data_IF_740728490830
#
_entry.id   IF_740728490830
#
_cell.length_a   1.000
_cell.length_b   1.000
_cell.length_c   1.000
_cell.angle_alpha   90.00
_cell.angle_beta   90.00
_cell.angle_gamma   90.00
#
_symmetry.space_group_name_H-M   'P 1'
#
loop_
_entity.id
_entity.type
_entity.pdbx_description
1 polymer ?
#
# COMPACT_ATOMS: atom_id res chain seq x y z
N UNK A 1 45.25 11.41 50.83
CA UNK A 1 43.32 11.20 50.89
C UNK A 1 43.43 12.49 49.14
N UNK A 2 43.19 11.43 48.28
CA UNK A 2 43.06 11.90 46.59
C UNK A 2 41.30 11.54 46.76
N UNK A 3 40.53 12.51 46.21
CA UNK A 3 39.20 12.17 46.02
C UNK A 3 38.93 11.86 44.79
N UNK A 4 38.29 10.86 44.27
CA UNK A 4 37.79 10.53 42.88
C UNK A 4 36.25 11.15 42.88
N UNK A 5 36.53 11.77 41.54
CA UNK A 5 35.31 12.47 41.09
C UNK A 5 34.50 11.53 40.80
N UNK A 6 32.90 11.41 40.50
CA UNK A 6 31.93 10.09 39.81
C UNK A 6 32.14 10.75 38.62
N UNK A 7 32.60 10.14 37.66
CA UNK A 7 32.18 9.72 36.22
C UNK A 7 31.04 10.13 35.94
N UNK A 8 30.64 11.00 34.97
CA UNK A 8 29.21 11.65 34.40
C UNK A 8 28.80 10.48 33.53
N UNK A 9 27.91 9.68 33.63
CA UNK A 9 26.73 8.79 32.71
C UNK A 9 26.86 9.27 31.57
N UNK A 10 26.82 8.96 30.13
CA UNK A 10 26.62 9.75 28.69
C UNK A 10 25.14 9.42 28.92
N UNK A 11 24.28 10.33 29.11
CA UNK A 11 22.88 10.48 28.38
C UNK A 11 22.73 10.33 26.98
N UNK A 12 22.22 8.72 26.88
CA UNK A 12 22.17 8.49 25.68
C UNK A 12 20.44 9.02 25.43
N UNK A 13 21.70 9.85 23.88
CA UNK A 13 20.70 10.66 23.42
C UNK A 13 19.20 10.16 23.08
N UNK A 14 17.74 11.15 23.56
CA UNK A 14 16.75 10.62 23.08
C UNK A 14 16.46 11.16 21.62
N UNK A 15 16.44 10.04 20.95
CA UNK A 15 15.52 9.82 19.41
C UNK A 15 14.95 10.45 19.02
N UNK A 16 15.43 11.88 18.49
CA UNK A 16 14.49 13.08 18.39
C UNK A 16 13.28 11.93 17.01
N UNK A 17 12.27 12.14 17.64
CA UNK A 17 10.77 11.23 16.55
C UNK A 17 10.72 12.55 15.85
N UNK A 18 11.53 12.21 14.44
CA UNK A 18 10.71 12.89 13.42
C UNK A 18 9.60 12.96 13.09
N UNK A 19 9.22 14.32 13.46
CA UNK A 19 7.35 14.81 13.02
C UNK A 19 6.95 14.66 11.94
N UNK A 20 6.00 13.76 12.03
CA UNK A 20 5.59 13.75 10.74
C UNK A 20 5.37 15.43 9.97
N UNK A 21 5.52 15.48 8.50
CA UNK A 21 5.03 16.19 7.47
C UNK A 21 3.65 16.86 7.94
N UNK A 22 3.29 17.83 8.15
CA UNK A 22 1.57 18.19 7.56
C UNK A 22 1.46 17.98 6.12
N UNK A 23 -0.01 17.10 6.41
CA UNK A 23 -0.71 16.72 4.85
C UNK A 23 -0.50 18.02 4.21
N UNK A 24 -0.14 17.43 2.62
CA UNK A 24 -0.28 18.52 1.61
C UNK A 24 -1.82 19.08 1.66
N UNK A 25 -2.02 20.23 1.29
CA UNK A 25 -3.31 21.40 1.06
C UNK A 25 -3.95 20.56 0.04
N UNK A 26 -3.68 20.19 -1.25
CA UNK A 26 -3.98 19.07 -2.15
C UNK A 26 -5.06 17.77 -2.40
N UNK A 27 -4.45 17.52 -0.68
CA UNK A 27 -5.50 16.30 -0.07
C UNK A 27 -6.74 17.07 0.30
N UNK A 28 -6.53 17.86 0.79
CA UNK A 28 -8.11 18.54 1.72
C UNK A 28 -9.29 18.98 0.75
N UNK A 29 -7.91 19.74 -0.48
CA UNK A 29 -9.38 20.47 -1.99
C UNK A 29 -9.51 19.04 -2.88
N UNK A 30 -8.89 17.84 -2.65
CA UNK A 30 -9.45 16.45 -3.61
C UNK A 30 -10.04 15.85 -2.86
N UNK A 31 -10.26 15.16 -1.62
CA UNK A 31 -10.15 14.25 -0.58
C UNK A 31 -11.38 14.87 0.76
N UNK A 32 -11.59 16.49 0.40
CA UNK A 32 -11.85 17.15 1.43
C UNK A 32 -11.99 16.49 2.83
N UNK A 33 -13.01 16.10 3.54
CA UNK A 33 -12.55 15.63 5.55
C UNK A 33 -11.70 14.34 5.22
N UNK A 34 -12.02 13.45 4.25
CA UNK A 34 -11.72 12.20 3.88
C UNK A 34 -9.82 12.55 3.95
N UNK A 35 -9.25 13.72 3.60
CA UNK A 35 -7.99 13.67 4.14
C UNK A 35 -7.34 13.96 5.37
N UNK A 36 -8.35 14.46 6.56
CA UNK A 36 -7.80 13.81 7.89
C UNK A 36 -7.86 12.38 8.83
N UNK A 37 -8.37 11.38 7.76
CA UNK A 37 -7.98 10.45 7.30
C UNK A 37 -6.65 9.36 7.25
N UNK A 38 -6.44 9.96 6.27
CA UNK A 38 -5.09 9.89 5.57
C UNK A 38 -4.15 10.83 6.45
N UNK A 39 -4.26 11.61 7.12
CA UNK A 39 -3.28 11.92 7.95
C UNK A 39 -2.73 11.63 9.52
N UNK A 40 -4.30 11.08 10.18
CA UNK A 40 -3.97 10.12 11.27
C UNK A 40 -3.31 8.95 10.80
N UNK A 41 -3.46 8.13 9.35
CA UNK A 41 -2.60 7.03 8.84
C UNK A 41 -1.03 6.95 8.63
N UNK A 42 -0.96 8.56 8.26
CA UNK A 42 0.58 8.78 8.42
C UNK A 42 0.99 9.21 9.72
N UNK A 43 0.58 9.40 10.62
CA UNK A 43 0.77 9.41 12.10
C UNK A 43 0.85 8.13 13.05
N UNK A 44 0.15 6.89 12.41
CA UNK A 44 0.39 5.67 12.36
C UNK A 44 1.80 4.79 11.41
N UNK A 45 1.73 5.30 10.80
CA UNK A 45 3.14 5.00 9.79
C UNK A 45 4.35 5.77 10.52
N UNK A 46 4.32 6.94 10.97
CA UNK A 46 5.31 6.97 11.26
C UNK A 46 5.61 7.13 12.69
N UNK A 47 4.96 6.81 13.45
CA UNK A 47 4.73 6.22 15.38
C UNK A 47 4.99 5.18 15.57
N UNK A 48 3.90 4.07 15.08
CA UNK A 48 3.55 2.41 15.77
C UNK A 48 4.51 2.12 14.57
N UNK A 49 4.11 2.06 13.10
CA UNK A 49 4.52 1.58 11.88
C UNK A 49 6.21 1.57 12.24
N UNK A 50 6.70 2.57 12.16
CA UNK A 50 8.41 2.84 12.24
C UNK A 50 9.11 2.19 13.65
N UNK A 51 8.34 2.10 14.86
CA UNK A 51 8.53 1.13 15.63
C UNK A 51 8.49 -0.15 15.60
N UNK A 52 7.83 -0.51 14.82
CA UNK A 52 7.43 -2.66 14.48
C UNK A 52 8.09 -2.11 13.49
N UNK A 53 8.95 -1.12 12.99
CA UNK A 53 9.82 -1.89 11.92
C UNK A 53 9.11 -2.32 10.48
N UNK A 54 7.63 -1.88 10.18
CA UNK A 54 7.21 -1.62 9.03
C UNK A 54 7.36 -0.52 8.07
N UNK A 55 8.10 0.76 8.61
CA UNK A 55 8.35 1.93 7.62
C UNK A 55 9.93 2.44 8.38
N UNK A 56 11.00 2.44 7.64
CA UNK A 56 12.32 3.08 8.09
C UNK A 56 12.39 4.29 8.77
N UNK A 57 12.60 4.29 9.70
CA UNK A 57 12.89 5.99 10.14
C UNK A 57 13.38 7.33 8.72
N UNK A 58 13.70 6.90 8.06
CA UNK A 58 14.63 7.70 7.06
C UNK A 58 13.33 7.92 6.05
N UNK A 59 12.47 7.57 5.95
CA UNK A 59 11.28 7.42 4.92
C UNK A 59 10.19 8.12 5.68
N UNK A 60 10.40 8.88 6.78
CA UNK A 60 9.01 9.62 7.47
C UNK A 60 9.13 11.12 7.17
N UNK A 61 10.26 12.11 6.55
CA UNK A 61 10.20 12.67 6.36
C UNK A 61 9.43 13.13 4.60
N UNK A 62 9.74 12.01 4.13
CA UNK A 62 9.15 11.79 2.42
C UNK A 62 7.83 10.97 2.64
N UNK A 63 7.46 10.56 3.88
CA UNK A 63 6.17 9.55 3.96
C UNK A 63 5.07 10.51 2.92
N UNK A 64 4.84 11.43 2.71
CA UNK A 64 3.50 12.14 2.08
C UNK A 64 3.87 11.86 0.19
N UNK A 65 4.96 11.95 -0.09
CA UNK A 65 5.76 11.91 -1.44
C UNK A 65 5.92 10.67 -1.88
N UNK A 66 6.69 9.98 -0.98
CA UNK A 66 6.86 8.87 -1.58
C UNK A 66 5.87 7.47 -1.25
N UNK A 67 5.30 8.04 -0.40
CA UNK A 67 4.15 6.51 0.17
C UNK A 67 2.53 6.89 -0.08
N UNK A 68 2.32 8.15 0.48
CA UNK A 68 0.83 8.34 0.68
C UNK A 68 0.60 8.91 -0.63
N UNK A 69 0.93 9.68 -1.34
CA UNK A 69 0.45 10.15 -2.95
C UNK A 69 0.49 9.50 -3.77
N UNK A 70 1.37 8.51 -3.84
CA UNK A 70 1.28 7.43 -4.67
C UNK A 70 0.73 6.81 -4.75
N UNK A 71 0.26 6.26 -3.23
CA UNK A 71 -0.52 5.23 -2.69
C UNK A 71 -2.27 5.76 -3.46
N UNK A 72 -2.31 6.69 -2.91
CA UNK A 72 -3.94 7.61 -3.06
C UNK A 72 -3.97 7.74 -4.38
N UNK A 73 -3.38 8.06 -5.45
CA UNK A 73 -3.18 7.93 -7.16
C UNK A 73 -4.41 6.94 -7.72
N UNK A 74 -3.30 5.76 -7.12
CA UNK A 74 -4.87 4.66 -6.92
C UNK A 74 -5.97 4.67 -7.35
N UNK A 75 -6.71 5.53 -6.95
CA UNK A 75 -8.14 6.00 -6.66
C UNK A 75 -8.57 6.97 -7.93
N UNK A 76 -7.57 6.95 -8.66
CA UNK A 76 -8.34 7.46 -10.23
C UNK A 76 -8.64 6.28 -11.32
N UNK A 77 -7.89 5.10 -11.01
CA UNK A 77 -7.98 4.17 -11.96
C UNK A 77 -9.71 3.27 -10.96
N UNK A 78 -10.10 3.61 -10.25
CA UNK A 78 -11.33 2.55 -9.81
C UNK A 78 -12.63 3.16 -10.05
N UNK A 79 -13.50 2.44 -10.30
CA UNK A 79 -14.55 3.10 -10.48
C UNK A 79 -15.42 2.97 -8.95
N UNK A 80 -16.86 3.66 -8.68
CA UNK A 80 -17.35 3.29 -8.03
C UNK A 80 -17.74 2.32 -7.06
N UNK A 81 -17.94 2.04 -5.65
CA UNK A 81 -18.32 0.74 -5.46
C UNK A 81 -17.36 -0.34 -5.75
N UNK A 82 -16.43 -0.18 -6.25
CA UNK A 82 -15.11 -1.25 -6.47
C UNK A 82 -15.29 -1.85 -5.48
N UNK A 83 -14.65 -3.44 -5.36
CA UNK A 83 -13.84 -3.88 -4.65
C UNK A 83 -12.57 -4.30 -5.19
N UNK A 84 -11.96 -4.38 -3.63
CA UNK A 84 -10.33 -4.11 -4.81
C UNK A 84 -9.49 -5.35 -3.60
N UNK A 85 -8.67 -6.05 -4.07
CA UNK A 85 -7.59 -6.91 -2.95
C UNK A 85 -6.26 -5.96 -2.55
N UNK A 86 -5.70 -5.53 -1.71
CA UNK A 86 -4.33 -5.54 -1.81
C UNK A 86 -3.79 -6.41 -1.33
N UNK A 87 -2.63 -7.26 -2.40
CA UNK A 87 -1.49 -7.92 -2.01
C UNK A 87 -0.19 -7.51 -1.35
N UNK A 88 -0.28 -8.24 -0.37
CA UNK A 88 1.06 -7.97 1.07
C UNK A 88 1.28 -6.06 1.28
N UNK A 89 -0.19 -6.33 1.73
CA UNK A 89 -0.48 -5.06 1.92
C UNK A 89 0.67 -4.42 3.10
N UNK A 90 1.71 -5.00 3.62
CA UNK A 90 2.84 -5.01 4.78
C UNK A 90 2.05 -3.87 5.66
N UNK A 91 2.44 -2.72 5.45
CA UNK A 91 1.94 -0.96 6.41
C UNK A 91 0.69 -1.08 5.91
N UNK A 92 -0.01 -1.34 4.99
CA UNK A 92 -1.10 -0.64 4.28
C UNK A 92 -1.14 0.19 3.17
N UNK A 93 -0.36 -0.24 2.48
CA UNK A 93 0.30 0.53 1.29
C UNK A 93 -0.13 0.04 -0.11
N UNK A 94 -0.38 -0.06 -1.22
CA UNK A 94 -1.76 1.03 -1.17
C UNK A 94 -2.91 0.97 -0.59
N UNK A 95 -3.38 -0.27 -0.46
CA UNK A 95 -5.21 -0.37 -0.23
C UNK A 95 -5.25 0.45 0.90
N UNK A 96 -4.59 0.40 2.04
CA UNK A 96 -5.86 1.29 3.23
C UNK A 96 -5.46 2.95 3.08
N UNK A 97 -4.01 3.44 2.16
CA UNK A 97 -4.12 4.63 1.73
C UNK A 97 -5.69 4.91 1.10
N UNK A 98 -5.64 4.38 0.28
CA UNK A 98 -6.79 4.50 -0.87
C UNK A 98 -8.09 3.94 -0.41
N UNK A 99 -8.36 3.00 1.32
CA UNK A 99 -9.73 3.12 1.77
C UNK A 99 -9.85 4.18 2.53
N UNK A 100 -8.69 5.00 2.76
CA UNK A 100 -9.53 6.39 3.48
C UNK A 100 -10.05 7.21 3.06
N UNK A 101 -9.51 7.63 1.56
CA UNK A 101 -9.77 8.64 0.80
C UNK A 101 -11.30 8.21 -0.17
N UNK A 102 -11.45 6.47 -0.29
CA UNK A 102 -12.60 6.17 -0.58
C UNK A 102 -13.56 4.76 -0.17
N UNK A 103 -14.80 5.46 0.96
CA UNK A 103 -15.22 4.94 1.93
C UNK A 103 -16.25 4.04 0.69
N UNK A 104 -16.72 3.97 -0.61
CA UNK A 104 -17.14 3.65 -1.32
C UNK A 104 -16.73 1.85 -2.20
N UNK A 105 -15.25 1.83 -1.66
CA UNK A 105 -14.86 0.87 -2.07
C UNK A 105 -14.88 -0.56 -0.87
N UNK A 106 -15.13 -1.42 -1.31
CA UNK A 106 -14.77 -2.91 -0.47
C UNK A 106 -12.87 -3.27 -0.83
N UNK A 107 -12.25 -3.20 0.76
CA UNK A 107 -11.20 -3.27 0.74
C UNK A 107 -10.65 -4.37 1.32
N UNK A 108 -9.99 -5.55 0.74
CA UNK A 108 -9.23 -6.61 1.47
C UNK A 108 -7.65 -6.77 1.10
N UNK A 109 -7.27 -6.52 2.75
CA UNK A 109 -5.50 -6.31 2.91
C UNK A 109 -5.15 -7.82 2.88
N UNK A 110 -4.66 -8.34 1.89
CA UNK A 110 -3.99 -9.54 2.11
C UNK A 110 -2.56 -9.45 2.46
N UNK A 111 -2.40 -10.14 3.70
CA UNK A 111 -0.63 -9.88 4.50
C UNK A 111 -0.23 -10.87 5.01
N UNK A 112 0.65 -11.75 5.14
CA UNK A 112 0.94 -13.27 5.71
C UNK A 112 1.53 -13.21 7.34
N UNK A 113 2.11 -11.76 7.39
CA UNK A 113 2.70 -12.10 8.76
C UNK A 113 1.98 -11.18 9.71
N UNK A 114 2.06 -11.98 10.71
CA UNK A 114 1.28 -11.54 12.09
C UNK A 114 1.26 -10.64 12.49
N UNK A 115 2.41 -9.89 12.78
CA UNK A 115 2.69 -8.74 12.93
C UNK A 115 2.05 -7.06 12.26
N UNK A 116 2.11 -7.59 10.97
CA UNK A 116 1.96 -6.72 10.19
C UNK A 116 0.16 -6.86 9.54
N UNK A 117 -0.64 -7.76 9.92
CA UNK A 117 -1.56 -7.80 9.96
C UNK A 117 -2.68 -7.25 11.67
N UNK A 118 -1.55 -7.45 12.46
CA UNK A 118 -1.91 -7.16 14.15
C UNK A 118 -2.01 -5.48 13.78
N UNK A 119 -0.60 -4.63 13.12
CA UNK A 119 -0.67 -3.50 12.74
C UNK A 119 -1.83 -2.98 11.71
N UNK A 120 -2.33 -3.39 11.17
CA UNK A 120 -3.47 -3.13 9.71
C UNK A 120 -4.91 -3.13 10.87
N UNK A 121 -4.84 -4.32 11.79
CA UNK A 121 -6.03 -4.66 12.38
C UNK A 121 -5.96 -3.36 13.36
N UNK A 122 -5.52 -3.01 14.02
CA UNK A 122 -5.25 -1.83 14.84
C UNK A 122 -5.58 -0.32 14.21
N UNK A 123 -5.21 0.09 13.03
CA UNK A 123 -5.26 0.94 12.09
C UNK A 123 -6.57 1.33 11.89
N UNK A 124 -7.21 0.20 11.01
CA UNK A 124 -8.20 -0.39 10.62
C UNK A 124 -9.61 0.09 11.88
N UNK A 125 -9.04 -0.50 12.81
CA UNK A 125 -10.51 0.04 13.90
C UNK A 125 -10.16 1.69 14.32
N UNK A 126 -9.17 1.98 14.60
CA UNK A 126 -8.61 3.33 14.87
C UNK A 126 -9.26 4.12 13.81
N UNK A 127 -8.90 4.35 12.48
CA UNK A 127 -9.59 4.77 11.66
C UNK A 127 -11.22 4.58 11.33
N UNK A 128 -11.94 3.58 12.11
CA UNK A 128 -13.12 3.28 11.85
C UNK A 128 -13.49 2.92 10.66
N UNK A 129 -12.50 1.98 9.72
CA UNK A 129 -12.67 1.68 8.74
C UNK A 129 -13.31 -0.04 8.66
N UNK A 130 -13.35 -0.47 9.53
CA UNK A 130 -13.86 -1.82 9.25
C UNK A 130 -15.64 -2.32 8.36
N UNK A 131 -16.37 -1.16 8.70
CA UNK A 131 -17.44 -2.06 7.52
C UNK A 131 -17.21 -1.94 6.05
N UNK A 132 -15.89 -1.62 5.35
CA UNK A 132 -15.62 -1.69 4.24
C UNK A 132 -13.98 -2.06 4.11
N UNK A 133 -13.09 -2.18 5.18
CA UNK A 133 -11.53 -2.96 5.16
C UNK A 133 -11.95 -4.04 5.78
N UNK A 134 -11.41 -4.89 5.21
CA UNK A 134 -11.09 -6.13 5.79
C UNK A 134 -9.73 -6.72 5.40
N UNK A 135 -8.84 -7.32 6.76
CA UNK A 135 -7.69 -7.99 6.77
C UNK A 135 -7.77 -8.98 7.06
N UNK A 136 -7.07 -9.72 6.09
CA UNK A 136 -7.05 -11.25 5.80
C UNK A 136 -5.63 -11.78 6.18
N UNK A 137 -5.65 -12.34 7.01
CA UNK A 137 -4.00 -13.15 7.12
C UNK A 137 -4.02 -14.21 6.46
N UNK A 138 -2.63 -14.44 5.39
CA UNK A 138 -2.54 -15.53 5.14
C UNK A 138 -1.35 -15.04 3.61
N UNK A 139 -0.83 -16.06 2.82
CA UNK A 139 -0.40 -15.93 1.61
C UNK A 139 -1.45 -15.99 0.51
N UNK A 140 -1.35 -14.76 -0.84
CA UNK A 140 -2.39 -14.69 -1.37
C UNK A 140 -2.57 -16.16 -2.81
N UNK A 141 -2.17 -16.75 -3.05
CA UNK A 141 -2.01 -18.37 -3.53
C UNK A 141 -2.84 -19.21 -2.53
N UNK A 142 -2.77 -18.97 -1.18
CA UNK A 142 -3.43 -19.99 -0.02
C UNK A 142 -4.89 -20.16 -0.75
N UNK A 143 -5.14 -21.68 -0.38
CA UNK A 143 -6.67 -21.64 -1.14
C UNK A 143 -7.64 -21.21 0.18
N UNK A 144 -7.72 -21.28 1.57
CA UNK A 144 -8.21 -20.27 2.73
C UNK A 144 -8.02 -18.75 2.48
N UNK A 145 -7.36 -18.44 1.80
CA UNK A 145 -7.44 -17.05 1.04
C UNK A 145 -8.07 -16.30 -0.10
N UNK A 146 -8.22 -17.29 -0.94
CA UNK A 146 -8.87 -17.79 -2.17
C UNK A 146 -10.54 -17.78 -1.63
N UNK A 147 -10.50 -18.71 -0.82
CA UNK A 147 -12.23 -18.73 -0.32
C UNK A 147 -12.79 -17.26 0.87
N UNK A 148 -12.03 -16.99 1.02
CA UNK A 148 -12.45 -15.57 2.12
C UNK A 148 -12.12 -14.43 1.23
N UNK A 149 -11.22 -14.17 0.35
CA UNK A 149 -11.03 -13.37 -0.41
C UNK A 149 -12.33 -13.13 -1.61
N UNK A 150 -12.76 -14.63 -2.66
CA UNK A 150 -13.43 -14.66 -3.41
C UNK A 150 -12.98 -14.00 -4.24
N UNK A 151 -13.71 -13.78 -5.50
CA UNK A 151 -13.35 -13.08 -6.97
C UNK A 151 -13.30 -11.62 -6.71
N UNK A 152 -12.61 -10.57 -7.12
CA UNK A 152 -12.10 -9.40 -6.85
C UNK A 152 -12.51 -8.57 -8.46
N UNK A 153 -12.95 -7.28 -8.70
CA UNK A 153 -12.76 -6.44 -9.69
C UNK A 153 -11.22 -6.30 -10.48
N UNK A 154 -10.47 -5.38 -8.96
CA UNK A 154 -9.04 -5.28 -8.82
C UNK A 154 -8.47 -5.54 -7.78
N UNK A 155 -7.21 -6.03 -8.35
CA UNK A 155 -6.24 -6.36 -7.27
C UNK A 155 -4.98 -5.45 -7.50
N UNK A 156 -4.57 -4.82 -6.36
CA UNK A 156 -3.07 -4.08 -6.54
C UNK A 156 -1.98 -4.26 -5.64
N UNK A 157 -0.96 -4.25 -6.01
CA UNK A 157 -0.27 -4.74 -4.88
C UNK A 157 1.27 -3.59 -5.20
N UNK A 158 2.39 -3.09 -4.62
CA UNK A 158 3.86 -2.23 -4.67
C UNK A 158 4.37 -3.17 -3.82
N UNK A 159 5.45 -3.15 -4.45
CA UNK A 159 7.27 -3.62 -4.27
C UNK A 159 7.35 -4.98 -3.57
N UNK A 160 6.48 -5.91 -3.54
CA UNK A 160 5.76 -7.21 -3.12
C UNK A 160 6.44 -7.80 -3.95
N UNK A 161 6.63 -8.19 -5.26
CA UNK A 161 8.00 -9.18 -6.31
C UNK A 161 7.63 -8.59 -7.54
N UNK A 162 8.86 -9.72 -8.50
CA UNK A 162 8.80 -9.66 -10.06
C UNK A 162 6.82 -9.89 -10.40
N UNK A 163 7.12 -9.27 -11.68
CA UNK A 163 6.07 -9.29 -12.51
C UNK A 163 4.95 -10.56 -12.36
N UNK A 164 5.74 -11.50 -12.68
CA UNK A 164 5.72 -13.44 -13.13
C UNK A 164 5.34 -13.61 -11.84
N UNK A 165 5.76 -13.57 -10.84
CA UNK A 165 4.83 -13.72 -9.32
C UNK A 165 3.80 -13.21 -8.64
N UNK A 166 4.06 -12.01 -9.26
CA UNK A 166 2.83 -11.10 -8.65
C UNK A 166 1.44 -11.73 -9.67
N UNK A 167 1.61 -11.55 -10.71
CA UNK A 167 0.43 -12.52 -11.54
C UNK A 167 -0.31 -13.31 -10.89
N UNK A 168 0.90 -14.43 -10.54
CA UNK A 168 0.73 -15.76 -10.33
C UNK A 168 -0.10 -15.77 -9.02
N UNK A 169 0.46 -14.89 -7.70
CA UNK A 169 -0.56 -14.52 -6.81
C UNK A 169 -2.13 -13.73 -7.04
N UNK A 170 -1.94 -12.69 -7.52
CA UNK A 170 -3.17 -11.67 -8.08
C UNK A 170 -4.10 -12.33 -8.80
N UNK A 171 -3.77 -13.48 -9.87
CA UNK A 171 -4.65 -13.43 -10.71
C UNK A 171 -5.75 -14.68 -10.48
N UNK A 172 -5.83 -15.35 -9.43
CA UNK A 172 -6.85 -16.18 -8.95
C UNK A 172 -7.66 -15.58 -8.27
N UNK A 173 -6.61 -14.30 -7.73
CA UNK A 173 -8.21 -13.54 -6.97
C UNK A 173 -8.66 -12.24 -7.81
N UNK A 174 -8.18 -12.50 -8.96
CA UNK A 174 -9.40 -11.32 -10.07
C UNK A 174 -10.60 -12.51 -10.61
N UNK A 175 -11.77 -11.76 -10.45
CA UNK A 175 -12.70 -12.30 -11.58
C UNK A 175 -12.16 -12.34 -13.12
N UNK A 176 -12.52 -12.94 -14.14
CA UNK A 176 -12.55 -13.30 -15.42
C UNK A 176 -12.55 -11.74 -15.90
N UNK A 177 -11.87 -11.02 -16.65
CA UNK A 177 -11.83 -9.30 -16.97
C UNK A 177 -11.73 -8.60 -15.81
N UNK A 178 -10.90 -8.89 -14.93
CA UNK A 178 -11.07 -7.90 -13.81
C UNK A 178 -9.25 -7.74 -13.82
N UNK A 179 -8.65 -6.61 -12.78
CA UNK A 179 -8.01 -6.06 -13.85
C UNK A 179 -6.52 -5.68 -12.31
N UNK A 180 -5.18 -6.11 -12.73
CA UNK A 180 -4.27 -6.34 -11.92
C UNK A 180 -3.84 -4.52 -11.86
N UNK A 181 -3.26 -3.74 -11.00
CA UNK A 181 -2.81 -2.56 -11.21
C UNK A 181 -1.53 -2.64 -10.31
N UNK A 182 -0.32 -3.10 -10.70
CA UNK A 182 0.65 -2.99 -10.11
C UNK A 182 1.52 -1.76 -9.70
N UNK A 183 1.43 -0.95 -8.41
CA UNK A 183 2.66 0.15 -8.46
C UNK A 183 4.04 -0.12 -9.08
N UNK A 184 4.41 0.45 -9.26
CA UNK A 184 5.79 0.27 -10.19
C UNK A 184 6.94 1.34 -10.05
N UNK A 185 8.41 1.16 -10.08
CA UNK A 185 9.26 2.06 -10.87
C UNK A 185 9.63 2.40 -11.83
N UNK A 186 10.72 3.29 -12.56
CA UNK A 186 11.24 3.30 -13.62
C UNK A 186 10.93 2.29 -14.75
N UNK A 187 11.78 0.88 -14.27
CA UNK A 187 11.79 -0.16 -15.18
C UNK A 187 10.25 -0.36 -15.16
N UNK A 188 9.42 -0.62 -15.52
CA UNK A 188 8.24 -0.90 -15.55
C UNK A 188 7.79 -1.41 -16.82
N UNK A 189 8.42 -0.69 -17.58
CA UNK A 189 8.00 -1.23 -19.23
C UNK A 189 9.50 -2.23 -19.98
N UNK A 190 10.07 -2.19 -19.11
CA UNK A 190 11.68 -3.43 -19.04
C UNK A 190 10.79 -4.74 -18.40
N UNK A 191 10.22 -4.84 -17.46
CA UNK A 191 9.76 -5.63 -16.81
C UNK A 191 8.51 -6.18 -17.77
N UNK A 192 7.94 -5.51 -17.79
CA UNK A 192 6.93 -6.25 -18.51
C UNK A 192 7.38 -6.69 -20.06
N UNK A 193 8.44 -6.21 -20.92
CA UNK A 193 9.11 -6.56 -22.32
C UNK A 193 9.50 -7.70 -21.67
N UNK A 194 10.26 -7.97 -20.33
CA UNK A 194 10.98 -9.40 -20.27
C UNK A 194 9.94 -10.78 -19.97
N UNK A 195 8.59 -9.95 -19.35
CA UNK A 195 7.64 -10.98 -18.84
C UNK A 195 6.38 -11.45 -20.25
N UNK A 196 6.87 -10.74 -21.28
CA UNK A 196 5.71 -10.66 -22.15
C UNK A 196 5.41 -12.28 -22.32
N UNK A 197 6.34 -13.27 -22.56
CA UNK A 197 5.99 -14.66 -22.79
C UNK A 197 5.19 -15.52 -22.16
N UNK A 198 5.80 -14.76 -20.61
CA UNK A 198 5.12 -15.49 -19.38
C UNK A 198 3.40 -15.18 -19.18
N UNK A 199 3.25 -13.66 -19.13
CA UNK A 199 1.97 -13.16 -19.42
C UNK A 199 1.28 -13.42 -20.42
N UNK A 200 1.70 -13.89 -21.49
CA UNK A 200 0.71 -14.63 -22.77
C UNK A 200 0.21 -15.75 -22.32
N UNK A 201 1.36 -16.90 -21.71
CA UNK A 201 0.99 -18.36 -20.95
C UNK A 201 -0.12 -18.26 -20.20
N UNK A 202 0.18 -16.97 -18.95
CA UNK A 202 -1.11 -16.58 -18.33
C UNK A 202 -2.57 -15.86 -18.56
N UNK A 203 -2.39 -15.85 -19.93
CA UNK A 203 -3.95 -15.62 -20.81
C UNK A 203 -3.90 -13.70 -20.21
N UNK A 204 -2.93 -12.42 -19.79
CA UNK A 204 -2.72 -11.66 -19.12
C UNK A 204 -2.91 -10.78 -20.54
N UNK A 205 -3.66 -9.67 -20.75
CA UNK A 205 -4.13 -8.63 -21.51
C UNK A 205 -3.28 -7.65 -21.12
N UNK A 206 -2.06 -7.81 -21.47
CA UNK A 206 -1.21 -6.15 -21.24
C UNK A 206 -1.63 -4.93 -21.86
N UNK A 207 -2.82 -3.76 -20.61
CA UNK A 207 -3.06 -2.68 -21.17
C UNK A 207 -1.45 -1.59 -21.19
N UNK A 208 -0.17 -2.01 -20.50
CA UNK A 208 1.00 -1.11 -20.88
C UNK A 208 1.46 -0.54 -19.44
N UNK A 209 1.72 0.63 -19.21
CA UNK A 209 1.80 1.35 -17.92
C UNK A 209 1.56 2.29 -18.25
N UNK A 210 0.79 2.62 -17.18
CA UNK A 210 -0.27 4.12 -17.13
C UNK A 210 0.07 4.88 -16.07
N UNK A 211 -0.31 6.27 -16.04
CA UNK A 211 0.32 7.17 -15.18
C UNK A 211 -1.06 7.84 -14.92
N UNK A 212 -1.29 8.22 -13.05
CA UNK A 212 -2.17 8.79 -12.35
C UNK A 212 -1.68 9.71 -11.19
N UNK A 213 -2.69 10.02 -10.88
CA UNK A 213 -2.70 11.14 -9.64
C UNK A 213 -1.35 12.56 -10.18
N UNK A 214 -1.15 12.66 -11.39
CA UNK A 214 -0.21 13.96 -11.40
C UNK A 214 -0.82 15.53 -10.96
N UNK A 215 -1.74 15.21 -10.81
CA UNK A 215 -1.95 16.64 -9.47
C UNK A 215 -1.82 16.46 -8.07
N UNK A 216 -1.43 14.86 -7.81
CA UNK A 216 -0.71 14.97 -6.49
C UNK A 216 0.55 14.42 -6.16
N UNK A 217 1.17 14.24 -7.09
CA UNK A 217 2.45 13.92 -6.87
C UNK A 217 3.15 14.27 -8.27
N UNK A 218 4.37 14.57 -8.23
CA UNK A 218 5.52 14.39 -9.66
C UNK A 218 6.84 14.20 -8.75
N UNK A 219 7.14 13.15 -10.29
CA UNK A 219 6.61 12.48 -11.45
C UNK A 219 5.44 12.07 -10.84
N UNK A 220 3.93 11.82 -11.72
CA UNK A 220 2.83 10.74 -11.39
C UNK A 220 3.39 9.13 -11.09
N UNK A 221 2.29 8.73 -10.50
CA UNK A 221 2.33 7.76 -9.93
C UNK A 221 2.33 6.30 -11.69
N UNK A 222 3.26 5.68 -11.62
CA UNK A 222 3.35 4.73 -12.92
C UNK A 222 2.59 3.04 -12.24
N UNK A 223 1.74 2.86 -12.77
CA UNK A 223 0.87 1.35 -13.14
C UNK A 223 1.03 0.70 -14.19
N UNK A 224 1.62 -0.46 -13.51
CA UNK A 224 1.42 -1.54 -14.70
C UNK A 224 -0.21 -2.08 -14.61
N UNK A 225 -0.70 -2.37 -16.09
CA UNK A 225 -2.38 -2.47 -15.95
C UNK A 225 -2.23 -3.50 -16.60
N UNK A 226 -2.47 -4.87 -16.18
CA UNK A 226 -3.10 -6.20 -16.39
C UNK A 226 -4.57 -6.61 -16.64
N UNK A 227 -4.95 -7.29 -17.34
CA UNK A 227 -6.19 -7.71 -16.87
C UNK A 227 -6.15 -9.42 -17.45
N UNK A 228 -6.79 -9.93 -16.24
CA UNK A 228 -7.11 -11.49 -16.81
C UNK A 228 -8.22 -11.70 -17.63
N UNK A 229 -7.34 -12.56 -18.79
CA UNK A 229 -8.36 -12.95 -19.84
C UNK A 229 -9.25 -14.19 -19.36
N UNK A 230 -10.23 -14.26 -20.33
CA UNK A 230 -11.34 -15.16 -19.98
C UNK A 230 -11.12 -16.60 -19.97
#
# INVERSE_FOLDING_TARGET
VTGGRPGSVPERGGSEQTAVPPPPDILFRRFGPRAELLARYAAWLAGPGTVRGLLGPREVPRLWERHLLNSVALADLLPDGARLVDVGSGAGLPGLAVACVRPDLAVDLVEPLLRRTDFLTEVVADLALGQHVRVVRGRAEDSAVLDKVGSAQFVTARAVAPLDRLVRWSFPLLRPGGSLLALKGTGAEDELAEHQQFLARMRAEVRGVIECGAELVDPPTRVVHLVRGR
#
